data_IF_021483397488
#
_entry.id   IF_021483397488
#
_cell.length_a   1.000
_cell.length_b   1.000
_cell.length_c   1.000
_cell.angle_alpha   90.00
_cell.angle_beta   90.00
_cell.angle_gamma   90.00
#
_symmetry.space_group_name_H-M   'P 1'
#
loop_
_entity.id
_entity.type
_entity.pdbx_description
1 polymer ?
#
# COMPACT_ATOMS: atom_id res chain seq x y z
N UNK A 1 -2.32 -23.21 7.64
CA UNK A 1 -3.81 -22.18 7.25
C UNK A 1 -3.29 -21.32 6.23
N UNK A 2 -4.15 -21.32 5.30
CA UNK A 2 -3.92 -19.99 4.08
C UNK A 2 -4.05 -19.21 4.82
N UNK A 3 -3.51 -18.32 4.47
CA UNK A 3 -3.10 -16.45 4.63
C UNK A 3 -3.92 -16.37 3.71
N UNK A 4 -5.48 -15.59 4.50
CA UNK A 4 -6.45 -15.51 3.59
C UNK A 4 -6.67 -14.56 2.12
N UNK A 5 -6.65 -14.67 0.85
CA UNK A 5 -6.50 -14.08 -0.21
C UNK A 5 -6.81 -12.25 0.13
N UNK A 6 -5.85 -11.45 -0.43
CA UNK A 6 -6.70 -10.10 -0.26
C UNK A 6 -7.82 -9.63 -1.36
N UNK A 7 -8.82 -9.26 -0.95
CA UNK A 7 -10.07 -9.07 -1.92
C UNK A 7 -9.77 -7.41 -2.27
N UNK A 8 -9.56 -6.75 -2.95
CA UNK A 8 -9.98 -5.38 -3.45
C UNK A 8 -10.61 -5.06 -4.68
N UNK A 9 -11.66 -4.55 -4.34
CA UNK A 9 -13.27 -4.57 -5.17
C UNK A 9 -13.49 -5.80 -6.07
N UNK A 10 -13.04 -5.96 -7.14
CA UNK A 10 -13.03 -7.25 -7.65
C UNK A 10 -12.47 -8.08 -7.85
N UNK A 11 -11.08 -7.86 -7.54
CA UNK A 11 -9.44 -8.28 -7.85
C UNK A 11 -9.57 -9.35 -6.54
N UNK A 12 -8.60 -10.54 -6.77
CA UNK A 12 -8.47 -11.27 -5.76
C UNK A 12 -6.77 -11.48 -5.87
N UNK A 13 -6.17 -11.17 -4.89
CA UNK A 13 -4.76 -10.91 -5.09
C UNK A 13 -4.10 -11.95 -3.76
N UNK A 14 -3.00 -13.12 -3.97
CA UNK A 14 -2.14 -13.46 -3.14
C UNK A 14 -1.39 -12.83 -2.33
N UNK A 15 -0.93 -11.39 -2.40
CA UNK A 15 0.31 -11.10 -1.93
C UNK A 15 -0.43 -9.56 -1.57
N UNK A 16 -0.72 -9.62 0.05
CA UNK A 16 -0.52 -7.99 1.18
C UNK A 16 0.09 -7.02 0.40
N UNK A 17 1.38 -7.38 -0.33
CA UNK A 17 2.38 -6.29 -0.76
C UNK A 17 2.06 -5.67 -1.82
N UNK A 18 1.94 -4.49 -1.85
CA UNK A 18 2.04 -3.80 -3.14
C UNK A 18 3.39 -2.67 -3.44
N UNK A 19 3.64 -2.95 -4.73
CA UNK A 19 4.82 -2.48 -4.83
C UNK A 19 4.84 -1.37 -6.10
N UNK A 20 5.34 -0.33 -5.60
CA UNK A 20 5.69 0.96 -7.18
C UNK A 20 7.15 0.72 -7.95
N UNK A 21 6.91 1.16 -9.07
CA UNK A 21 7.79 0.92 -10.02
C UNK A 21 8.72 2.13 -10.22
N UNK A 22 8.84 3.07 -9.78
CA UNK A 22 9.73 4.48 -9.63
C UNK A 22 10.79 4.41 -9.05
N UNK A 23 11.68 5.41 -9.59
CA UNK A 23 13.47 5.34 -8.66
C UNK A 23 14.37 4.08 -8.03
N UNK A 24 13.87 3.23 -9.40
CA UNK A 24 14.97 2.16 -9.24
C UNK A 24 15.78 2.83 -10.21
N UNK A 25 17.65 2.28 -9.95
CA UNK A 25 18.63 2.79 -11.23
C UNK A 25 18.54 2.48 -12.16
N UNK A 26 18.00 1.21 -12.37
CA UNK A 26 17.48 0.54 -14.10
C UNK A 26 16.43 0.08 -13.62
N UNK A 27 15.26 -0.32 -15.23
CA UNK A 27 14.64 -1.05 -15.20
C UNK A 27 14.67 -2.56 -14.87
N UNK A 28 15.83 -3.25 -15.44
CA UNK A 28 16.21 -4.42 -14.56
C UNK A 28 15.83 -4.72 -13.55
N UNK A 29 16.85 -3.73 -12.54
CA UNK A 29 17.01 -3.85 -11.09
C UNK A 29 15.25 -3.97 -10.23
N UNK A 30 14.44 -3.16 -10.84
CA UNK A 30 13.12 -2.53 -10.86
C UNK A 30 12.29 -4.07 -10.99
N UNK A 31 12.68 -4.47 -12.27
CA UNK A 31 11.88 -6.03 -12.68
C UNK A 31 12.11 -7.00 -11.66
N UNK A 32 13.61 -7.18 -11.20
CA UNK A 32 14.16 -8.19 -10.10
C UNK A 32 13.76 -8.09 -9.16
N UNK A 33 13.33 -6.61 -8.71
CA UNK A 33 12.91 -6.57 -7.13
C UNK A 33 11.27 -6.93 -6.95
N UNK A 34 10.83 -6.87 -8.46
CA UNK A 34 9.41 -6.58 -8.18
C UNK A 34 9.16 -8.28 -8.34
N UNK A 35 9.70 -9.31 -9.32
CA UNK A 35 9.81 -10.56 -9.05
C UNK A 35 10.35 -10.93 -7.40
N UNK A 36 11.00 -10.69 -6.92
CA UNK A 36 11.14 -11.29 -5.07
C UNK A 36 10.81 -10.71 -4.77
N UNK A 37 9.74 -9.48 -4.47
CA UNK A 37 8.58 -9.22 -3.47
C UNK A 37 7.94 -10.05 -3.49
N UNK A 38 7.31 -10.70 -4.21
CA UNK A 38 6.11 -11.36 -4.86
C UNK A 38 4.48 -10.75 -4.68
N UNK A 39 4.92 -9.35 -4.84
CA UNK A 39 4.20 -8.72 -5.53
C UNK A 39 2.99 -9.04 -6.52
N UNK A 40 1.91 -9.06 -6.81
CA UNK A 40 0.82 -9.47 -7.49
C UNK A 40 0.29 -7.91 -8.50
N UNK A 41 0.63 -6.56 -7.54
CA UNK A 41 -0.28 -5.63 -7.77
C UNK A 41 0.99 -4.73 -7.70
N UNK A 42 1.57 -4.03 -8.92
CA UNK A 42 2.39 -3.13 -9.14
C UNK A 42 2.11 -1.43 -9.44
N UNK A 43 2.30 -0.71 -8.83
CA UNK A 43 1.93 0.60 -9.35
C UNK A 43 2.81 1.18 -9.87
N UNK A 44 2.12 2.17 -11.29
CA UNK A 44 2.55 2.81 -12.29
C UNK A 44 1.97 4.32 -12.43
N UNK A 45 3.26 4.81 -12.30
CA UNK A 45 2.79 6.72 -13.03
C UNK A 45 2.34 6.50 -14.66
N UNK A 46 1.20 6.93 -14.63
CA UNK A 46 1.08 6.11 -16.66
C UNK A 46 1.60 7.43 -17.12
N UNK A 47 1.78 8.65 -16.48
CA UNK A 47 2.45 9.91 -16.88
C UNK A 47 3.13 9.72 -18.36
N UNK A 48 3.14 10.27 -19.89
CA UNK A 48 3.41 9.68 -20.37
C UNK A 48 5.29 9.76 -20.67
N UNK A 49 5.78 11.12 -20.08
CA UNK A 49 6.89 11.47 -19.41
C UNK A 49 7.79 10.23 -18.00
N UNK A 50 6.87 9.62 -17.77
CA UNK A 50 7.51 8.49 -16.52
C UNK A 50 7.73 7.06 -16.97
N UNK A 51 6.97 6.93 -18.14
CA UNK A 51 6.70 5.14 -18.60
C UNK A 51 8.13 5.61 -20.03
N UNK A 52 9.00 6.47 -20.06
CA UNK A 52 10.23 6.50 -20.91
C UNK A 52 11.37 6.82 -20.38
N UNK A 53 12.17 6.14 -19.96
CA UNK A 53 13.91 6.59 -19.50
C UNK A 53 14.59 7.65 -20.58
N UNK A 54 15.62 8.16 -20.07
CA UNK A 54 16.62 8.68 -20.31
C UNK A 54 16.78 8.32 -21.52
N UNK A 55 16.88 6.59 -22.02
CA UNK A 55 17.48 5.85 -23.30
C UNK A 55 16.50 5.95 -24.46
N UNK A 56 14.72 6.49 -23.78
CA UNK A 56 14.21 6.13 -24.84
C UNK A 56 13.43 4.72 -24.57
N UNK A 57 13.70 3.70 -23.58
CA UNK A 57 13.18 2.71 -23.86
C UNK A 57 11.66 2.61 -22.38
N UNK A 58 10.97 1.98 -22.80
CA UNK A 58 9.56 1.92 -22.40
C UNK A 58 9.84 1.27 -20.81
N UNK A 59 9.28 1.21 -19.73
CA UNK A 59 8.91 0.29 -18.20
C UNK A 59 8.20 -0.33 -18.72
N UNK A 60 7.03 -0.26 -19.35
CA UNK A 60 6.05 -1.60 -19.86
C UNK A 60 7.18 -2.92 -20.09
N UNK A 61 7.98 -2.41 -21.23
CA UNK A 61 8.81 -3.33 -21.64
C UNK A 61 9.60 -4.40 -21.18
N UNK A 62 9.75 -4.09 -19.81
CA UNK A 62 10.12 -4.61 -18.40
C UNK A 62 9.05 -5.20 -17.50
N UNK A 63 7.74 -5.00 -17.61
CA UNK A 63 6.64 -5.97 -16.89
C UNK A 63 5.87 -6.55 -17.69
N UNK A 64 6.18 -7.97 -16.93
CA UNK A 64 5.56 -9.16 -17.27
C UNK A 64 3.66 -8.35 -17.26
N UNK A 65 2.98 -8.54 -18.39
CA UNK A 65 1.84 -7.82 -17.95
C UNK A 65 0.65 -9.07 -17.72
N UNK A 66 1.12 -9.91 -18.16
CA UNK A 66 0.49 -11.63 -17.99
C UNK A 66 0.42 -11.91 -16.15
N UNK A 67 1.48 -11.55 -15.88
CA UNK A 67 1.61 -11.89 -14.26
C UNK A 67 1.45 -10.40 -12.98
N UNK A 68 1.21 -9.41 -13.71
CA UNK A 68 0.97 -8.24 -12.64
C UNK A 68 -0.42 -7.56 -13.36
N UNK A 69 -1.15 -7.42 -12.21
CA UNK A 69 -2.42 -6.30 -12.29
C UNK A 69 -1.49 -5.00 -12.14
N UNK A 70 -1.68 -4.17 -12.87
CA UNK A 70 -1.10 -2.76 -12.52
C UNK A 70 -2.44 -2.09 -11.83
N UNK A 71 -2.03 -1.37 -11.30
CA UNK A 71 -2.27 0.17 -10.54
C UNK A 71 -2.16 1.18 -10.83
N UNK A 72 -3.04 1.48 -11.94
CA UNK A 72 -2.14 2.99 -12.55
C UNK A 72 -2.33 4.01 -11.57
N UNK A 73 -1.67 4.99 -11.20
CA UNK A 73 -1.32 6.24 -10.19
C UNK A 73 -1.45 7.69 -10.65
N UNK A 74 -1.65 8.60 -9.85
CA UNK A 74 -2.31 9.75 -10.12
C UNK A 74 -0.78 10.73 -10.03
N UNK A 75 -0.22 10.29 -9.24
CA UNK A 75 1.46 10.47 -8.74
C UNK A 75 1.56 11.89 -9.43
N UNK A 76 1.71 13.11 -8.16
CA UNK A 76 2.39 14.27 -8.77
C UNK A 76 1.01 15.40 -9.22
N UNK A 77 -0.02 15.11 -9.47
CA UNK A 77 -1.17 15.94 -9.35
C UNK A 77 -1.35 16.53 -8.25
N UNK A 78 -1.72 18.05 -8.71
CA UNK A 78 -2.32 19.12 -7.27
C UNK A 78 -3.67 19.28 -7.40
N UNK A 79 -4.38 18.95 -8.23
CA UNK A 79 -6.09 19.70 -8.22
C UNK A 79 -6.58 18.00 -8.48
N UNK A 80 -8.21 18.12 -8.57
CA UNK A 80 -9.27 17.14 -8.63
C UNK A 80 -9.21 16.70 -10.19
N UNK A 81 -9.07 18.16 -10.62
CA UNK A 81 -9.18 17.67 -12.74
C UNK A 81 -8.00 16.84 -13.08
N UNK A 82 -6.83 17.57 -12.66
CA UNK A 82 -6.03 16.89 -13.05
C UNK A 82 -5.86 15.43 -12.85
N UNK A 83 -5.97 15.09 -11.44
CA UNK A 83 -5.76 13.32 -11.10
C UNK A 83 -6.81 12.80 -11.74
N UNK A 84 -8.42 13.08 -12.01
CA UNK A 84 -9.23 12.54 -12.77
C UNK A 84 -8.92 12.40 -14.49
N UNK A 85 -8.39 13.49 -14.74
CA UNK A 85 -7.43 13.45 -16.29
C UNK A 85 -6.70 12.11 -16.47
N UNK A 86 -5.67 12.29 -15.29
CA UNK A 86 -5.21 11.20 -15.31
C UNK A 86 -5.04 9.64 -15.42
N UNK A 87 -6.00 9.30 -14.71
CA UNK A 87 -6.63 8.43 -14.07
C UNK A 87 -7.87 8.00 -15.19
N UNK A 88 -8.43 8.78 -15.97
CA UNK A 88 -8.83 8.16 -17.47
C UNK A 88 -8.06 8.15 -18.54
N UNK A 89 -6.97 8.58 -18.86
CA UNK A 89 -5.20 8.68 -19.20
C UNK A 89 -5.41 7.07 -18.83
N UNK A 90 -4.91 6.84 -17.64
CA UNK A 90 -4.79 5.29 -17.76
C UNK A 90 -5.61 4.23 -17.75
N UNK A 91 -6.48 4.52 -17.57
CA UNK A 91 -7.70 3.30 -18.01
C UNK A 91 -7.12 3.08 -19.65
N UNK A 92 -7.18 3.85 -20.68
CA UNK A 92 -7.50 3.91 -22.31
C UNK A 92 -6.06 3.42 -21.92
N UNK A 93 -4.86 3.39 -21.55
CA UNK A 93 -3.90 2.77 -21.87
C UNK A 93 -4.05 1.44 -21.38
N UNK A 94 -4.02 1.27 -20.20
CA UNK A 94 -4.05 -0.11 -19.63
C UNK A 94 -5.40 -1.13 -20.44
N UNK A 95 -6.56 -0.53 -21.11
CA UNK A 95 -7.47 -1.36 -21.78
C UNK A 95 -6.60 -1.88 -23.20
N UNK A 96 -6.16 -0.67 -23.38
CA UNK A 96 -5.30 -1.24 -24.72
C UNK A 96 -4.15 -2.11 -24.96
N UNK A 97 -3.61 -2.89 -23.62
CA UNK A 97 -3.01 -3.72 -22.96
C UNK A 97 -3.92 -4.89 -22.60
N UNK A 98 -4.94 -4.75 -22.55
CA UNK A 98 -5.67 -5.80 -22.05
C UNK A 98 -5.50 -6.27 -20.45
N UNK A 99 -4.87 -5.34 -19.90
CA UNK A 99 -4.43 -5.18 -18.35
C UNK A 99 -5.57 -4.97 -17.51
N UNK A 100 -6.07 -6.19 -16.37
CA UNK A 100 -7.55 -6.07 -15.86
C UNK A 100 -7.32 -4.97 -14.54
N UNK A 101 -5.79 -4.33 -14.57
CA UNK A 101 -5.92 -3.21 -13.63
C UNK A 101 -6.43 -1.77 -14.27
N UNK A 102 -7.43 -1.67 -15.28
CA UNK A 102 -7.70 -0.77 -16.28
C UNK A 102 -9.12 -0.08 -15.42
N UNK A 103 -9.67 -1.19 -15.21
CA UNK A 103 -10.88 -0.75 -13.83
C UNK A 103 -10.12 0.04 -12.67
N UNK A 104 -9.15 0.29 -12.53
CA UNK A 104 -8.27 0.98 -11.11
C UNK A 104 -7.90 2.20 -11.22
N UNK A 105 -7.68 2.70 -10.26
CA UNK A 105 -6.76 3.90 -9.71
C UNK A 105 -6.73 4.17 -8.40
N UNK A 106 -5.10 4.22 -8.02
CA UNK A 106 -4.38 4.87 -7.13
C UNK A 106 -4.89 6.03 -7.12
N UNK A 107 -5.90 6.86 -6.36
CA UNK A 107 -6.00 8.19 -6.12
C UNK A 107 -4.85 9.02 -5.54
N UNK A 108 -4.11 10.39 -6.06
CA UNK A 108 -3.25 11.17 -5.32
C UNK A 108 -3.75 12.37 -5.50
N UNK A 109 -4.20 13.51 -4.96
CA UNK A 109 -4.05 14.78 -5.19
C UNK A 109 -3.26 15.65 -4.09
N UNK A 110 -2.00 15.73 -4.22
CA UNK A 110 -0.86 16.70 -3.18
C UNK A 110 -1.59 18.08 -2.94
N UNK A 111 -1.21 18.08 -1.59
CA UNK A 111 -1.87 19.65 -0.86
C UNK A 111 -0.80 20.74 -1.26
N UNK A 112 0.42 19.95 -1.14
CA UNK A 112 1.75 21.01 -1.05
C UNK A 112 2.95 19.68 -1.52
N UNK A 113 4.00 20.40 -2.21
CA UNK A 113 5.19 19.69 -2.73
C UNK A 113 6.40 19.98 -1.93
N UNK A 114 6.25 19.99 -1.04
CA UNK A 114 7.34 19.51 0.25
C UNK A 114 7.30 18.50 1.02
N UNK A 115 5.83 18.37 1.50
CA UNK A 115 5.45 17.65 2.30
C UNK A 115 5.43 16.14 1.64
N UNK A 116 4.51 16.34 0.28
CA UNK A 116 3.81 15.77 -0.76
C UNK A 116 2.44 14.85 -0.36
N UNK A 117 2.10 15.71 0.72
CA UNK A 117 0.70 15.31 1.86
C UNK A 117 -0.23 15.65 0.88
N UNK A 118 -1.33 15.13 1.02
CA UNK A 118 -2.68 14.77 0.29
C UNK A 118 -3.14 15.75 0.55
N UNK A 119 -3.77 16.31 -0.64
CA UNK A 119 -5.41 17.62 0.00
C UNK A 119 -6.77 16.79 0.19
N UNK A 120 -7.23 16.81 1.32
CA UNK A 120 -8.18 16.04 1.46
C UNK A 120 -9.72 16.44 0.90
N UNK A 121 -9.92 17.56 0.65
CA UNK A 121 -10.75 18.67 0.07
C UNK A 121 -10.82 17.90 -1.76
N UNK A 122 -10.12 17.96 -2.50
CA UNK A 122 -9.52 17.88 -3.93
C UNK A 122 -9.14 16.24 -4.11
N UNK A 123 -9.18 15.28 -3.29
CA UNK A 123 -9.52 13.91 -2.80
C UNK A 123 -10.77 13.56 -2.85
N UNK A 124 -11.41 13.98 -2.06
CA UNK A 124 -13.15 14.05 -1.80
C UNK A 124 -13.54 14.04 -2.97
N UNK A 125 -13.63 15.20 -3.80
CA UNK A 125 -14.16 15.61 -4.79
C UNK A 125 -13.75 14.37 -6.36
N UNK A 126 -12.39 14.24 -6.42
CA UNK A 126 -11.87 13.54 -7.40
C UNK A 126 -12.18 11.90 -7.10
N UNK A 127 -12.44 11.70 -5.73
CA UNK A 127 -12.75 10.52 -5.33
C UNK A 127 -14.24 10.24 -6.10
N UNK A 128 -15.07 10.92 -5.56
CA UNK A 128 -16.80 10.81 -6.23
C UNK A 128 -16.80 10.89 -7.53
N UNK A 129 -16.02 11.63 -8.23
CA UNK A 129 -15.89 11.86 -10.02
C UNK A 129 -15.64 10.65 -10.37
N UNK A 130 -14.55 9.99 -10.00
CA UNK A 130 -13.79 8.61 -10.49
C UNK A 130 -14.98 7.57 -10.08
N UNK A 131 -15.39 7.30 -9.43
CA UNK A 131 -16.42 6.32 -8.85
C UNK A 131 -17.76 6.56 -9.50
N UNK A 132 -18.35 7.76 -9.78
CA UNK A 132 -19.20 7.92 -10.62
C UNK A 132 -19.49 7.56 -12.60
N UNK A 133 -17.41 7.77 -12.70
CA UNK A 133 -17.05 7.20 -14.10
C UNK A 133 -16.62 5.99 -13.65
N UNK A 134 -17.46 5.10 -13.00
CA UNK A 134 -16.67 3.38 -12.88
C UNK A 134 -15.66 2.97 -12.36
N UNK A 135 -14.67 4.12 -11.46
CA UNK A 135 -13.56 3.55 -10.73
C UNK A 135 -13.80 3.01 -9.87
N UNK A 136 -12.79 1.84 -9.98
CA UNK A 136 -12.26 1.00 -8.14
C UNK A 136 -11.29 1.89 -7.58
N UNK A 137 -11.58 3.00 -6.85
CA UNK A 137 -10.86 3.74 -6.45
C UNK A 137 -9.90 3.65 -5.12
N UNK A 138 -8.41 3.78 -5.03
CA UNK A 138 -7.80 3.12 -4.04
C UNK A 138 -6.90 4.48 -3.15
N UNK A 139 -7.71 5.34 -2.06
CA UNK A 139 -7.45 6.76 -2.05
C UNK A 139 -6.15 6.69 -0.90
N UNK A 140 -5.46 7.30 -1.74
CA UNK A 140 -3.96 7.96 -0.68
C UNK A 140 -4.46 9.14 -0.04
N UNK A 141 -4.41 9.25 1.48
CA UNK A 141 -4.92 9.98 2.46
C UNK A 141 -4.39 10.14 3.41
N UNK A 142 -4.39 11.03 4.26
CA UNK A 142 -3.45 11.04 5.81
C UNK A 142 -3.87 10.20 6.55
N UNK A 143 -3.69 10.16 7.52
CA UNK A 143 -3.73 8.86 9.44
C UNK A 143 -4.68 9.55 9.82
N UNK A 144 -5.98 10.32 9.00
CA UNK A 144 -7.14 11.45 9.94
C UNK A 144 -8.02 10.02 9.22
N UNK A 145 -9.00 10.11 10.82
CA UNK A 145 -9.74 8.71 10.28
C UNK A 145 -11.04 9.65 10.07
N UNK A 146 -11.34 10.60 10.32
CA UNK A 146 -12.84 11.14 10.14
C UNK A 146 -12.06 11.39 8.56
N UNK A 147 -11.00 12.09 7.77
CA UNK A 147 -11.28 12.04 6.10
C UNK A 147 -11.55 10.35 5.43
N UNK A 148 -10.67 9.25 6.10
CA UNK A 148 -10.90 8.20 6.03
C UNK A 148 -12.30 7.60 5.35
N UNK A 149 -12.99 8.03 6.71
CA UNK A 149 -14.31 7.93 6.72
C UNK A 149 -15.05 8.10 5.61
N UNK A 150 -14.82 9.36 5.44
CA UNK A 150 -15.85 10.43 4.38
C UNK A 150 -15.45 9.78 2.56
N UNK A 151 -13.78 9.61 2.86
CA UNK A 151 -13.54 8.84 1.61
C UNK A 151 -14.54 7.27 1.15
N UNK A 152 -14.48 6.44 2.44
CA UNK A 152 -15.34 5.64 2.08
C UNK A 152 -16.52 5.37 1.84
N UNK A 153 -16.81 6.72 2.58
CA UNK A 153 -19.03 6.94 2.53
C UNK A 153 -19.17 7.54 0.81
N UNK A 154 -17.77 8.09 0.49
CA UNK A 154 -17.78 8.78 -1.21
C UNK A 154 -17.63 7.41 -2.08
N UNK A 155 -17.42 6.53 -2.00
CA UNK A 155 -17.41 5.34 -2.76
C UNK A 155 -16.05 4.39 -2.80
N UNK A 156 -15.03 5.20 -2.49
CA UNK A 156 -13.72 4.34 -2.07
C UNK A 156 -13.61 3.47 -2.20
N UNK A 157 -12.88 1.99 -3.23
CA UNK A 157 -12.60 0.74 -2.66
C UNK A 157 -11.99 0.03 -2.51
N UNK A 158 -10.99 1.12 -1.48
CA UNK A 158 -10.07 1.13 -0.50
C UNK A 158 -9.57 2.48 0.30
N UNK A 159 -9.15 2.61 1.03
CA UNK A 159 -8.59 3.38 2.05
C UNK A 159 -7.31 3.15 1.92
N UNK A 160 -5.89 4.46 2.03
CA UNK A 160 -4.84 4.03 2.05
C UNK A 160 -4.47 5.13 2.82
N UNK A 161 -4.38 4.81 4.47
CA UNK A 161 -3.69 6.19 4.83
C UNK A 161 -2.26 5.81 5.30
N UNK A 162 -1.59 7.24 5.09
CA UNK A 162 -0.37 7.43 4.86
C UNK A 162 0.11 6.67 6.41
N UNK A 163 1.67 6.39 6.83
CA UNK A 163 2.15 5.76 7.57
C UNK A 163 2.78 7.03 8.03
N UNK A 164 3.69 7.71 6.71
CA UNK A 164 4.54 8.91 7.44
C UNK A 164 4.43 9.79 5.83
N UNK A 165 5.52 10.95 5.55
CA UNK A 165 5.02 11.19 4.11
C UNK A 165 5.69 10.56 3.03
N UNK A 166 5.47 10.91 2.01
CA UNK A 166 5.66 9.45 0.54
C UNK A 166 7.28 10.05 0.46
N UNK A 167 8.21 8.39 0.88
CA UNK A 167 9.35 8.62 0.46
C UNK A 167 10.79 9.16 2.08
N UNK A 168 9.68 9.23 3.06
CA UNK A 168 10.40 9.79 4.26
C UNK A 168 11.10 8.54 5.15
N UNK A 169 10.94 7.31 4.54
CA UNK A 169 11.50 6.13 5.45
C UNK A 169 11.18 6.33 7.16
N UNK A 170 9.78 7.18 7.62
CA UNK A 170 9.89 6.76 9.02
C UNK A 170 8.77 5.85 9.84
N UNK A 171 8.08 5.14 8.98
CA UNK A 171 7.36 4.22 9.12
C UNK A 171 6.31 4.68 9.74
N UNK A 172 5.40 4.02 10.49
CA UNK A 172 3.77 4.35 10.61
C UNK A 172 4.18 5.01 11.85
N UNK A 173 4.10 6.51 11.83
CA UNK A 173 4.44 7.89 13.04
C UNK A 173 3.01 8.09 14.22
N UNK A 174 1.65 7.54 13.51
CA UNK A 174 0.72 7.48 14.36
C UNK A 174 -0.15 6.21 14.42
N UNK A 175 0.11 5.24 15.02
CA UNK A 175 -0.57 4.02 15.11
C UNK A 175 -1.81 3.98 15.48
N UNK A 176 -1.92 5.03 16.27
CA UNK A 176 -3.42 4.93 17.19
C UNK A 176 -4.12 5.33 16.14
N UNK A 177 -4.23 6.05 15.07
CA UNK A 177 -4.79 6.82 14.11
C UNK A 177 -5.58 5.62 13.13
N UNK A 178 -4.66 4.88 12.70
CA UNK A 178 -4.41 4.07 12.09
C UNK A 178 -5.37 2.71 12.49
N UNK A 179 -5.55 2.46 13.94
CA UNK A 179 -6.13 1.95 14.45
C UNK A 179 -7.97 2.20 14.54
N UNK A 180 -7.74 3.82 14.59
CA UNK A 180 -9.29 4.58 14.54
C UNK A 180 -10.27 3.95 13.19
N UNK A 181 -8.51 4.37 12.38
CA UNK A 181 -9.41 4.41 11.01
C UNK A 181 -9.57 3.16 10.18
N UNK A 182 -8.91 1.89 10.78
CA UNK A 182 -9.24 0.49 10.79
C UNK A 182 -10.47 0.10 11.74
N UNK A 183 -11.22 0.37 12.70
CA UNK A 183 -12.51 0.58 12.94
C UNK A 183 -13.19 1.12 11.98
N UNK A 184 -13.47 2.63 11.87
CA UNK A 184 -14.20 3.14 11.20
C UNK A 184 -14.53 2.87 10.11
N UNK A 185 -13.29 1.84 9.14
CA UNK A 185 -13.31 1.91 7.71
C UNK A 185 -14.36 0.29 7.53
N UNK A 186 -13.61 -0.79 8.45
CA UNK A 186 -14.52 -1.76 9.00
C UNK A 186 -15.86 -2.15 9.71
N UNK A 187 -15.87 -0.73 10.20
CA UNK A 187 -17.52 -0.45 10.96
C UNK A 187 -18.59 -1.20 9.69
N UNK A 188 -19.25 -2.18 9.54
CA UNK A 188 -20.48 -2.63 8.75
C UNK A 188 -19.87 -3.75 7.82
N UNK A 189 -18.69 -3.33 7.15
CA UNK A 189 -17.88 -4.09 6.28
C UNK A 189 -16.83 -4.70 6.74
N UNK A 190 -16.73 -5.75 7.44
CA UNK A 190 -15.31 -6.02 8.01
C UNK A 190 -14.02 -6.70 6.84
N UNK A 191 -14.51 -6.93 5.77
CA UNK A 191 -14.03 -6.62 4.11
C UNK A 191 -13.37 -5.84 3.71
N UNK A 192 -13.40 -4.60 4.18
CA UNK A 192 -13.06 -3.43 3.66
C UNK A 192 -11.51 -3.45 3.91
N UNK A 193 -10.87 -3.09 2.36
CA UNK A 193 -9.49 -3.10 2.64
C UNK A 193 -9.25 -1.75 3.00
N UNK A 194 -7.79 -2.13 3.93
CA UNK A 194 -6.96 -1.20 4.22
C UNK A 194 -5.90 -1.08 4.03
N UNK A 195 -4.89 -0.39 3.76
CA UNK A 195 -3.60 -0.60 2.99
C UNK A 195 -3.03 0.65 3.64
N UNK A 196 -1.79 0.50 4.33
CA UNK A 196 -0.72 1.57 4.79
C UNK A 196 -0.18 2.21 3.90
N UNK A 197 0.05 3.39 3.17
CA UNK A 197 1.12 3.70 1.81
C UNK A 197 1.75 4.89 2.79
N UNK A 198 3.23 4.87 1.74
CA UNK A 198 4.09 5.76 2.30
C UNK A 198 4.27 5.87 3.58
N UNK A 199 5.65 6.19 3.74
CA UNK A 199 6.84 6.78 4.12
C UNK A 199 6.92 5.17 5.03
N UNK A 200 7.24 3.91 4.90
CA UNK A 200 7.90 2.73 4.91
C UNK A 200 8.94 2.77 4.07
N UNK A 201 10.16 2.48 5.50
CA UNK A 201 11.44 2.71 4.90
C UNK A 201 12.16 1.47 5.04
N UNK A 202 11.71 0.49 6.10
CA UNK A 202 12.31 -0.93 6.12
C UNK A 202 11.02 -1.79 6.35
N UNK A 203 11.29 -3.20 6.53
CA UNK A 203 10.73 -4.67 7.08
C UNK A 203 10.24 -4.37 8.04
N UNK A 204 10.74 -3.86 9.34
CA UNK A 204 10.03 -3.61 10.93
C UNK A 204 8.65 -2.63 10.57
N UNK A 205 8.67 -1.53 9.75
CA UNK A 205 6.82 -0.85 9.53
C UNK A 205 6.42 -1.77 8.82
N UNK A 206 6.83 -2.50 7.99
CA UNK A 206 5.47 -3.50 7.35
C UNK A 206 5.21 -4.98 7.93
N UNK A 207 6.16 -4.96 8.85
CA UNK A 207 5.51 -6.09 10.21
C UNK A 207 4.52 -4.84 10.82
N UNK A 208 5.35 -4.24 11.54
CA UNK A 208 3.89 -3.50 12.14
C UNK A 208 2.88 -2.52 11.93
N UNK A 209 2.52 -2.24 10.54
CA UNK A 209 1.38 -2.38 9.71
C UNK A 209 0.62 -3.41 9.66
N UNK A 210 1.02 -4.18 9.33
CA UNK A 210 0.32 -6.12 8.84
C UNK A 210 0.10 -5.96 10.45
N UNK A 211 0.67 -6.07 11.78
CA UNK A 211 0.27 -6.04 13.07
C UNK A 211 -0.84 -5.55 13.92
N UNK A 212 -0.92 -4.62 13.00
CA UNK A 212 -1.85 -3.37 13.82
C UNK A 212 -3.28 -3.52 13.17
N UNK A 213 -3.03 -5.07 12.03
CA UNK A 213 -4.57 -5.02 10.99
C UNK A 213 -4.99 -4.80 10.07
N UNK A 214 -4.28 -4.13 9.15
CA UNK A 214 -3.90 -3.25 7.76
C UNK A 214 -4.25 -4.74 7.38
N UNK A 215 -5.27 -4.51 6.02
CA UNK A 215 -4.57 -5.47 4.71
C UNK A 215 -4.34 -5.21 3.93
N UNK A 216 -3.14 -4.80 3.88
CA UNK A 216 -1.86 -4.62 2.60
C UNK A 216 -0.98 -3.37 3.08
N UNK A 217 0.52 -3.42 2.44
CA UNK A 217 1.30 -2.01 2.59
C UNK A 217 1.40 -1.88 0.91
N UNK A 218 1.77 -0.75 0.56
CA UNK A 218 2.11 -0.65 -0.62
C UNK A 218 3.17 0.35 -0.36
N UNK A 219 4.30 0.15 -0.90
CA UNK A 219 5.51 0.73 -1.04
C UNK A 219 6.58 0.94 -2.16
N UNK A 220 7.44 1.97 -2.20
CA UNK A 220 8.55 2.13 -3.58
C UNK A 220 9.64 2.24 -3.28
N UNK A 221 10.06 3.21 -2.03
CA UNK A 221 10.79 3.93 -2.21
C UNK A 221 12.12 3.33 -0.73
N UNK A 222 11.20 2.62 0.09
CA UNK A 222 11.83 1.46 0.78
C UNK A 222 12.51 0.27 0.38
N UNK A 223 12.55 -0.08 -0.99
CA UNK A 223 12.97 -0.99 -1.59
C UNK A 223 14.03 -0.50 -2.36
N UNK A 224 13.59 0.36 -3.55
CA UNK A 224 14.35 1.21 -4.30
C UNK A 224 15.33 2.19 -4.26
N UNK A 225 15.14 2.83 -3.15
CA UNK A 225 16.63 3.54 -2.35
C UNK A 225 16.90 2.92 -1.22
N UNK A 226 17.06 0.97 -1.19
CA UNK A 226 17.74 0.74 -0.11
C UNK A 226 19.15 0.43 -0.96
N UNK A 227 20.07 0.04 0.17
CA UNK A 227 21.14 0.04 -0.27
C UNK A 227 22.12 -1.00 -1.12
N UNK A 228 20.98 -2.30 -1.09
CA UNK A 228 20.44 -3.66 -1.50
C UNK A 228 19.01 -3.44 -2.07
N UNK A 229 18.72 -3.48 -3.02
CA UNK A 229 16.90 -3.52 -3.02
C UNK A 229 16.71 -4.57 -3.15
N UNK A 230 17.46 -5.65 -3.61
CA UNK A 230 17.23 -7.08 -4.21
C UNK A 230 17.09 -7.77 -2.73
N UNK A 231 17.67 -7.73 -1.82
CA UNK A 231 17.34 -7.86 -0.44
C UNK A 231 16.83 -7.24 0.63
N UNK A 232 16.40 -6.02 0.14
CA UNK A 232 14.78 -5.27 0.70
C UNK A 232 13.68 -6.25 0.30
N UNK A 233 13.64 -6.00 -0.87
CA UNK A 233 12.15 -6.80 -1.77
C UNK A 233 12.13 -8.39 -0.77
N UNK A 234 13.08 -8.60 -0.87
CA UNK A 234 12.74 -10.36 -0.07
C UNK A 234 12.41 -10.03 1.76
N UNK A 235 13.15 -9.16 1.75
CA UNK A 235 12.99 -8.64 3.46
C UNK A 235 11.52 -8.12 4.11
N UNK A 236 11.15 -7.23 2.74
CA UNK A 236 9.59 -6.51 2.96
C UNK A 236 8.52 -7.70 2.79
N UNK A 237 8.92 -8.61 1.92
CA UNK A 237 8.05 -9.81 1.66
C UNK A 237 7.80 -10.79 2.52
N UNK A 238 9.08 -11.28 3.40
CA UNK A 238 8.87 -11.82 4.77
C UNK A 238 7.82 -11.52 5.87
N UNK A 239 8.52 -10.02 5.91
CA UNK A 239 7.61 -9.29 6.84
C UNK A 239 6.18 -8.65 6.86
N UNK A 240 5.93 -8.68 5.76
CA UNK A 240 4.76 -9.02 5.55
C UNK A 240 3.52 -9.97 5.74
N UNK A 241 4.35 -11.33 5.56
CA UNK A 241 3.72 -12.45 5.90
C UNK A 241 3.59 -12.24 7.37
N UNK A 242 4.76 -12.16 8.07
CA UNK A 242 5.02 -12.66 9.12
C UNK A 242 4.21 -11.86 10.10
N UNK A 243 3.90 -9.99 9.48
CA UNK A 243 2.93 -9.31 10.44
C UNK A 243 1.63 -9.41 10.45
N UNK A 244 0.99 -10.37 9.14
CA UNK A 244 -0.13 -10.88 8.84
C UNK A 244 -0.17 -11.58 9.81
N UNK A 245 0.80 -12.86 9.69
CA UNK A 245 0.55 -14.25 11.23
C UNK A 245 0.81 -13.83 12.32
N UNK A 246 1.13 -12.78 12.89
CA UNK A 246 1.29 -12.09 14.05
C UNK A 246 -0.18 -11.32 14.93
N UNK A 247 -0.78 -10.88 13.16
CA UNK A 247 -2.28 -9.90 13.57
C UNK A 247 -3.06 -11.43 13.50
N UNK A 248 -3.10 -12.51 12.85
CA UNK A 248 -4.16 -13.60 13.28
C UNK A 248 -3.86 -14.57 14.02
N UNK A 249 -2.67 -14.46 14.83
CA UNK A 249 -2.65 -15.48 15.88
C UNK A 249 -2.92 -15.06 17.33
N UNK A 250 -2.88 -13.44 17.01
CA UNK A 250 -2.94 -12.75 18.31
C UNK A 250 -2.16 -12.73 19.34
N UNK A 251 -2.00 -11.12 19.68
CA UNK A 251 -0.50 -11.04 20.68
C UNK A 251 -1.02 -11.51 22.05
N UNK A 252 -0.16 -11.92 22.95
CA UNK A 252 -0.39 -11.96 24.46
C UNK A 252 -0.82 -10.68 25.08
N UNK A 253 -1.40 -10.69 26.01
CA UNK A 253 -1.70 -8.85 26.72
C UNK A 253 -0.43 -8.57 27.35
N UNK A 254 0.02 -7.20 27.54
CA UNK A 254 0.55 -6.25 27.68
C UNK A 254 0.53 -6.58 29.00
N UNK A 255 1.52 -6.66 30.07
CA UNK A 255 1.51 -6.93 31.44
C UNK A 255 2.62 -5.63 32.23
N UNK A 256 2.39 -5.22 32.99
CA UNK A 256 3.17 -4.23 33.78
C UNK A 256 4.26 -5.42 34.59
N UNK A 257 3.82 -5.94 35.14
CA UNK A 257 5.00 -7.04 35.95
C UNK A 257 5.09 -8.31 34.97
N UNK A 258 6.09 -9.15 34.95
CA UNK A 258 6.56 -9.75 35.22
C UNK A 258 5.84 -11.38 35.63
N UNK A 259 5.41 -12.24 34.54
CA UNK A 259 4.42 -13.58 34.47
C UNK A 259 5.82 -15.04 34.38
N UNK A 260 6.35 -15.76 35.15
CA UNK A 260 7.17 -16.56 34.93
C UNK A 260 6.89 -17.61 34.19
N UNK A 261 7.96 -18.10 33.21
CA UNK A 261 7.48 -18.52 31.52
C UNK A 261 7.95 -20.06 32.17
N UNK A 262 8.62 -20.41 33.30
CA UNK A 262 8.39 -21.87 33.27
C UNK A 262 7.87 -22.24 34.96
N UNK A 263 6.95 -23.47 35.05
CA UNK A 263 6.67 -23.97 35.85
C UNK A 263 7.13 -24.00 37.42
N UNK A 264 6.50 -22.98 38.41
CA UNK A 264 7.02 -23.06 39.86
C UNK A 264 6.76 -24.45 40.44
N UNK A 265 6.05 -25.97 39.67
CA UNK A 265 5.85 -27.19 40.28
C UNK A 265 6.82 -27.84 39.86
N UNK A 266 7.34 -28.52 40.94
CA UNK A 266 9.07 -29.69 40.99
C UNK A 266 9.81 -28.54 40.82
N UNK A 267 10.38 -27.35 41.47
CA UNK A 267 11.49 -26.86 41.99
C UNK A 267 11.90 -27.81 43.54
N UNK A 268 13.28 -27.91 43.02
CA UNK A 268 14.15 -28.80 44.10
C UNK A 268 14.49 -28.20 45.06
N UNK A 269 13.77 -27.98 46.06
CA UNK A 269 13.99 -27.54 47.24
C UNK A 269 15.51 -27.44 47.97
N UNK A 270 16.23 -26.78 48.10
CA UNK A 270 17.82 -26.71 48.36
C UNK A 270 17.45 -26.58 50.06
N UNK A 271 17.90 -27.64 50.30
CA UNK A 271 18.04 -28.74 51.96
C UNK A 271 19.18 -27.92 52.45
#
# INVERSE_FOLDING_TARGET
MSTASLRLGTHELTSRLIVGTGKYATFDLMRDCLEISGANVITVAVRRERLIDALGRNILDYIDLSRYTILPNTAGCFTAEDAVRVARLGREILDGLENPGADWVKLEVLGDKKTLLPDPVATLEATRQLVADGFQVLCYTTDDPITAKRLKDAGATSVMPAGSPIGSGQGVLNPNNIRICLEYLKEGDTGYPVIVDAGVGTASDVAFAMELGCDGVLLNTGIAGANDPKLMAAAMKHACLAGRQAFLAGRIPRKLYATASSPEEGVIAQR
#
